data_IF_297933428374
#
_entry.id   IF_297933428374
#
_cell.length_a   1.000
_cell.length_b   1.000
_cell.length_c   1.000
_cell.angle_alpha   90.00
_cell.angle_beta   90.00
_cell.angle_gamma   90.00
#
_symmetry.space_group_name_H-M   'P 1'
#
loop_
_entity.id
_entity.type
_entity.pdbx_description
1 polymer ?
#
# COMPACT_ATOMS: atom_id res chain seq x y z
N UNK A 1 22.25 16.18 29.62
CA UNK A 1 22.38 15.97 28.12
C UNK A 1 21.42 16.05 27.86
N UNK A 2 21.64 16.94 26.62
CA UNK A 2 20.84 17.32 25.49
C UNK A 2 19.83 16.07 25.05
N UNK A 3 18.77 15.33 25.21
CA UNK A 3 18.18 13.94 24.12
C UNK A 3 17.93 14.99 22.77
N UNK A 4 19.30 13.75 22.18
CA UNK A 4 19.14 14.08 21.07
C UNK A 4 17.39 13.84 20.19
N UNK A 5 16.25 15.04 19.95
CA UNK A 5 15.76 14.94 19.38
C UNK A 5 15.42 13.47 18.49
N UNK A 6 14.71 12.38 18.52
CA UNK A 6 14.48 11.19 17.80
C UNK A 6 13.37 11.34 16.48
N UNK A 7 14.20 10.40 15.20
CA UNK A 7 13.13 11.21 13.93
C UNK A 7 12.86 10.65 13.61
N UNK A 8 12.12 10.18 12.59
CA UNK A 8 12.10 8.97 11.22
C UNK A 8 10.66 10.22 10.81
N UNK A 9 11.40 8.92 9.18
CA UNK A 9 10.99 9.01 8.06
C UNK A 9 9.55 8.35 7.67
N UNK A 10 8.28 8.70 7.07
CA UNK A 10 7.26 7.77 6.71
C UNK A 10 7.09 7.68 5.07
N UNK A 11 7.16 6.65 4.63
CA UNK A 11 6.88 6.81 2.98
C UNK A 11 5.80 6.14 2.74
N UNK A 12 4.77 6.24 0.96
CA UNK A 12 4.50 4.91 0.59
C UNK A 12 4.84 4.94 -0.76
N UNK A 13 4.63 3.30 -0.77
CA UNK A 13 5.60 2.44 -2.18
C UNK A 13 4.94 1.63 -2.79
N UNK A 14 4.46 1.08 -3.68
CA UNK A 14 3.95 0.31 -4.64
C UNK A 14 3.08 0.70 -5.42
N UNK A 15 1.70 -0.02 -5.40
CA UNK A 15 0.49 0.96 -5.84
C UNK A 15 -0.20 1.76 -4.47
N UNK A 16 -1.47 2.54 -4.66
CA UNK A 16 -1.79 3.19 -4.29
C UNK A 16 -2.98 1.96 -3.67
N UNK A 17 -3.38 2.36 -2.38
CA UNK A 17 -4.57 1.57 -1.41
C UNK A 17 -5.41 2.49 -0.86
N UNK A 18 -6.59 2.48 -0.91
CA UNK A 18 -7.96 2.91 0.44
C UNK A 18 -6.96 3.17 1.81
N UNK A 19 -7.20 4.18 2.35
CA UNK A 19 -6.61 3.88 3.57
C UNK A 19 -4.81 4.35 3.85
N UNK A 20 -4.38 4.62 2.76
CA UNK A 20 -2.76 5.07 2.75
C UNK A 20 -2.61 6.03 3.69
N UNK A 21 -3.40 7.30 3.41
CA UNK A 21 -3.72 8.33 3.49
C UNK A 21 -3.47 8.26 5.31
N UNK A 22 -4.59 7.65 5.80
CA UNK A 22 -5.37 7.53 7.30
C UNK A 22 -4.06 7.01 7.60
N UNK A 23 -3.17 6.06 7.30
CA UNK A 23 -2.35 5.39 7.89
C UNK A 23 -1.12 6.45 7.76
N UNK A 24 -0.59 7.41 6.83
CA UNK A 24 0.81 8.07 7.14
C UNK A 24 -0.27 9.10 7.77
N UNK A 25 -1.48 9.57 8.18
CA UNK A 25 -1.72 10.59 9.25
C UNK A 25 -1.60 10.52 10.73
N UNK A 26 -1.63 8.67 10.83
CA UNK A 26 -1.22 8.02 12.42
C UNK A 26 -0.09 7.87 12.54
N UNK A 27 0.47 7.69 11.33
CA UNK A 27 2.30 7.74 11.96
C UNK A 27 2.71 9.28 12.22
N UNK A 28 2.47 10.49 11.33
CA UNK A 28 2.98 11.59 11.52
C UNK A 28 2.59 12.05 13.04
N UNK A 29 1.25 11.89 13.10
CA UNK A 29 0.33 12.55 15.10
C UNK A 29 1.04 11.74 16.15
N UNK A 30 1.25 10.05 15.90
CA UNK A 30 1.68 9.56 16.95
C UNK A 30 3.54 10.04 17.06
N UNK A 31 4.08 10.06 15.86
CA UNK A 31 5.29 10.45 15.52
C UNK A 31 5.49 11.93 16.98
N UNK A 32 5.09 12.80 16.32
CA UNK A 32 4.58 14.09 17.02
C UNK A 32 4.23 13.97 18.76
N UNK A 33 3.49 13.31 19.10
CA UNK A 33 2.93 13.26 20.16
C UNK A 33 3.87 12.32 21.25
N UNK A 34 4.84 11.49 20.41
CA UNK A 34 6.21 11.46 21.01
C UNK A 34 7.49 11.91 21.50
N UNK A 35 7.25 13.42 20.96
CA UNK A 35 8.53 14.23 20.39
C UNK A 35 9.12 14.08 19.53
N UNK A 36 8.84 13.13 18.93
CA UNK A 36 9.60 12.81 17.61
C UNK A 36 9.22 13.90 16.62
N UNK A 37 10.41 14.20 15.65
CA UNK A 37 10.35 15.00 13.63
C UNK A 37 10.06 13.72 13.19
N UNK A 38 8.99 14.15 12.13
CA UNK A 38 8.67 13.38 11.38
C UNK A 38 9.04 13.84 9.90
N UNK A 39 9.67 12.94 8.83
CA UNK A 39 9.47 13.25 7.54
C UNK A 39 8.53 12.64 7.01
N UNK A 40 8.06 13.18 5.67
CA UNK A 40 6.98 12.83 4.75
C UNK A 40 8.49 12.35 3.85
N UNK A 41 8.49 11.24 2.88
CA UNK A 41 9.26 11.06 1.80
C UNK A 41 8.36 11.14 0.98
N UNK A 42 8.12 12.05 0.01
CA UNK A 42 7.46 11.40 -1.68
C UNK A 42 7.57 10.75 -2.76
N UNK A 43 7.10 9.93 -3.12
CA UNK A 43 7.18 9.08 -3.96
C UNK A 43 8.71 8.20 -4.01
N UNK A 44 8.03 7.87 -3.04
CA UNK A 44 8.70 6.06 -2.31
C UNK A 44 9.96 6.38 -2.17
N UNK A 45 10.90 5.11 -2.80
CA UNK A 45 12.16 5.08 -2.45
C UNK A 45 12.61 6.32 -3.58
N UNK A 46 12.48 6.60 -4.33
CA UNK A 46 13.03 7.40 -4.99
C UNK A 46 13.35 9.08 -4.24
N UNK A 47 11.87 9.03 -3.18
CA UNK A 47 12.35 10.49 -2.48
C UNK A 47 13.36 10.78 -1.64
N UNK A 48 13.86 9.00 -1.05
CA UNK A 48 15.09 8.83 -0.04
C UNK A 48 16.14 9.23 -1.52
N UNK A 49 16.36 8.49 -2.55
CA UNK A 49 17.32 8.78 -3.57
C UNK A 49 17.73 10.65 -3.98
N UNK A 50 16.62 11.21 -4.13
CA UNK A 50 16.86 12.17 -4.20
C UNK A 50 16.72 13.62 -3.38
N UNK A 51 16.17 12.99 -2.42
CA UNK A 51 15.96 14.43 -1.33
C UNK A 51 14.90 14.59 -1.08
N UNK A 52 13.80 13.91 -1.67
CA UNK A 52 12.66 14.60 -2.10
C UNK A 52 11.51 14.80 -0.47
N UNK A 53 11.84 15.27 0.81
CA UNK A 53 11.62 14.76 1.95
C UNK A 53 11.22 16.11 2.74
N UNK A 54 10.24 15.86 3.23
CA UNK A 54 9.65 17.01 3.73
C UNK A 54 9.69 17.22 5.63
N UNK A 55 9.61 18.16 6.09
CA UNK A 55 9.21 17.75 7.55
C UNK A 55 7.95 18.07 8.02
N UNK A 56 6.73 17.54 8.67
CA UNK A 56 5.66 17.06 8.81
C UNK A 56 5.29 17.51 9.92
N UNK A 57 3.68 18.28 10.25
CA UNK A 57 3.64 18.98 11.59
C UNK A 57 2.43 18.45 11.57
N UNK A 58 1.21 18.35 12.35
CA UNK A 58 -0.22 18.25 12.40
C UNK A 58 -1.09 18.38 11.56
N UNK A 59 -0.88 19.65 10.90
CA UNK A 59 -1.38 20.39 9.45
C UNK A 59 -0.75 19.37 8.53
N UNK A 60 -0.11 18.66 8.54
CA UNK A 60 0.57 18.58 7.13
C UNK A 60 -0.24 17.47 6.66
N UNK A 61 -0.88 16.89 7.79
CA UNK A 61 -1.73 15.62 7.76
C UNK A 61 -3.15 15.86 8.28
N UNK A 62 -3.73 17.33 8.12
CA UNK A 62 -4.82 17.33 8.08
C UNK A 62 -5.97 17.57 6.80
N UNK A 63 -7.04 16.91 6.96
CA UNK A 63 -8.27 16.53 6.48
C UNK A 63 -7.96 15.50 5.29
N UNK A 64 -7.13 14.52 5.11
CA UNK A 64 -6.53 13.55 4.33
C UNK A 64 -7.28 12.33 5.16
N UNK A 65 -7.89 12.14 6.50
CA UNK A 65 -7.99 10.63 6.37
C UNK A 65 -9.31 9.94 5.44
N UNK A 66 -10.20 11.00 5.17
CA UNK A 66 -11.13 10.22 3.63
C UNK A 66 -10.49 10.35 2.60
N UNK A 67 -9.45 10.58 2.41
CA UNK A 67 -8.86 10.84 0.94
C UNK A 67 -8.39 9.33 0.36
N UNK A 68 -8.47 9.01 -0.82
CA UNK A 68 -8.26 7.62 -1.11
C UNK A 68 -6.87 7.77 -2.28
N UNK A 69 -6.26 7.47 -2.54
CA UNK A 69 -4.73 7.40 -2.92
C UNK A 69 -3.67 7.50 -1.80
N UNK A 70 -2.21 8.78 -1.98
CA UNK A 70 -1.56 8.67 -0.57
C UNK A 70 -1.16 10.33 -1.58
N UNK A 71 -0.95 10.82 -0.29
CA UNK A 71 -0.70 12.14 0.02
C UNK A 71 0.99 12.45 -0.85
N UNK A 72 1.71 11.35 -0.17
CA UNK A 72 3.11 11.50 -0.42
C UNK A 72 3.31 10.69 -2.15
N UNK A 73 2.44 10.63 -3.07
CA UNK A 73 2.35 9.62 -3.87
C UNK A 73 3.31 8.59 -3.89
N UNK A 74 3.59 7.82 -5.14
CA UNK A 74 4.38 6.09 -4.98
C UNK A 74 5.17 6.43 -6.33
N UNK A 75 6.03 5.54 -6.18
CA UNK A 75 6.78 5.33 -7.96
C UNK A 75 7.47 4.23 -7.62
N UNK A 76 7.86 3.27 -8.85
CA UNK A 76 8.27 2.55 -8.95
C UNK A 76 9.94 3.26 -8.76
N UNK A 77 11.38 2.03 -8.51
CA UNK A 77 12.64 2.81 -8.52
C UNK A 77 13.14 1.88 -9.16
N UNK A 78 14.02 2.14 -9.99
CA UNK A 78 14.73 1.09 -10.37
C UNK A 78 16.37 0.89 -9.96
N UNK A 79 16.47 2.49 -9.64
CA UNK A 79 17.69 2.85 -9.21
C UNK A 79 17.90 2.17 -7.66
N UNK A 80 16.66 2.71 -6.64
CA UNK A 80 16.70 1.76 -6.23
C UNK A 80 17.17 0.05 -5.81
N UNK A 81 16.64 -0.37 -6.46
CA UNK A 81 16.64 -1.86 -6.63
C UNK A 81 18.47 -2.33 -6.50
N UNK A 82 19.09 -1.23 -7.10
CA UNK A 82 20.75 -1.60 -6.80
C UNK A 82 21.08 -1.31 -5.93
N UNK A 83 22.52 -2.12 -5.34
CA UNK A 83 23.33 -1.87 -3.87
C UNK A 83 23.91 -0.60 -3.95
N UNK A 84 23.94 -0.12 -4.71
CA UNK A 84 24.32 1.40 -5.06
C UNK A 84 23.02 2.42 -4.26
N UNK A 85 22.00 2.29 -5.02
CA UNK A 85 20.86 2.73 -4.60
C UNK A 85 20.72 2.74 -3.08
N UNK A 86 20.37 1.53 -3.16
CA UNK A 86 20.04 1.49 -1.23
C UNK A 86 21.17 2.03 -0.37
N UNK A 87 22.62 1.96 -0.96
CA UNK A 87 23.24 2.70 -0.34
C UNK A 87 23.45 4.40 -0.01
N UNK A 88 23.02 4.71 -1.01
CA UNK A 88 22.94 5.61 -1.24
C UNK A 88 21.64 6.51 -0.38
N UNK A 89 20.29 5.40 -0.21
CA UNK A 89 19.47 5.99 0.68
C UNK A 89 19.71 5.36 1.53
N UNK A 90 20.04 5.41 2.22
CA UNK A 90 21.04 4.76 3.67
C UNK A 90 21.37 5.92 3.80
N UNK A 91 22.23 6.51 3.50
CA UNK A 91 23.29 7.21 3.63
C UNK A 91 22.93 8.98 4.00
N UNK A 92 21.49 8.78 2.77
CA UNK A 92 20.94 10.06 3.02
C UNK A 92 19.71 9.76 4.19
N UNK A 93 18.85 9.01 4.58
CA UNK A 93 18.62 8.83 5.90
C UNK A 93 19.88 8.96 7.30
N UNK A 94 20.51 8.92 7.20
CA UNK A 94 21.62 8.98 8.02
C UNK A 94 22.03 10.72 8.40
N UNK A 95 22.59 11.06 6.90
CA UNK A 95 22.65 13.01 6.86
C UNK A 95 21.13 13.50 7.29
N UNK A 96 20.53 13.21 7.04
CA UNK A 96 19.08 13.82 7.74
C UNK A 96 18.82 13.45 9.39
N UNK A 97 20.00 12.24 9.87
CA UNK A 97 19.47 12.09 11.22
C UNK A 97 18.31 11.12 11.71
N UNK A 98 17.69 10.49 10.63
CA UNK A 98 16.86 9.95 10.72
C UNK A 98 16.63 8.36 11.27
N UNK A 99 16.15 7.95 12.03
CA UNK A 99 16.84 6.56 13.28
C UNK A 99 15.79 5.43 12.61
N UNK A 100 14.61 5.60 11.92
CA UNK A 100 14.05 4.37 11.27
C UNK A 100 12.58 4.80 10.39
N UNK A 101 12.60 4.02 9.30
CA UNK A 101 11.74 4.37 8.32
C UNK A 101 10.70 3.57 8.34
N UNK A 102 9.23 4.57 8.50
CA UNK A 102 8.09 3.57 8.64
C UNK A 102 7.50 3.51 6.85
N UNK A 103 7.43 2.05 6.30
CA UNK A 103 6.58 2.02 5.12
C UNK A 103 5.68 1.39 4.83
N UNK A 104 4.92 2.45 4.16
CA UNK A 104 3.51 1.64 4.15
C UNK A 104 3.56 1.37 2.44
N UNK A 105 2.71 0.24 2.19
CA UNK A 105 2.73 -0.50 1.08
C UNK A 105 2.75 -2.06 1.00
N UNK A 106 3.10 -2.50 -0.03
CA UNK A 106 2.71 -4.24 -0.83
C UNK A 106 4.27 -5.04 -0.65
N UNK A 107 3.81 -6.19 -0.86
CA UNK A 107 5.17 -7.08 -0.95
C UNK A 107 6.50 -6.31 -1.25
N UNK A 108 6.54 -5.97 -2.60
CA UNK A 108 7.69 -5.50 -3.39
C UNK A 108 8.20 -4.36 -2.12
N UNK A 109 7.33 -3.34 -1.30
CA UNK A 109 7.62 -2.31 -0.76
C UNK A 109 8.44 -2.57 0.67
N UNK A 110 7.99 -3.63 1.26
CA UNK A 110 8.78 -4.65 1.99
C UNK A 110 10.06 -5.27 2.09
N UNK A 111 9.55 -5.86 0.72
CA UNK A 111 11.63 -6.13 0.38
C UNK A 111 12.48 -5.09 0.23
N UNK A 112 12.03 -3.48 -0.42
CA UNK A 112 13.22 -3.19 -0.24
C UNK A 112 13.55 -2.47 1.06
N UNK A 113 12.38 -2.21 2.13
CA UNK A 113 12.27 -2.04 3.41
C UNK A 113 13.22 -2.65 4.29
N UNK A 114 13.27 -4.60 3.60
CA UNK A 114 14.48 -5.18 4.49
C UNK A 114 16.23 -4.99 3.75
N UNK A 115 15.89 -4.60 2.78
CA UNK A 115 17.28 -4.11 2.07
C UNK A 115 17.97 -2.61 2.37
N UNK A 116 16.90 -1.77 3.28
CA UNK A 116 17.66 -0.97 3.67
C UNK A 116 17.58 -1.07 5.29
N UNK A 117 17.41 -1.96 5.80
CA UNK A 117 17.34 -2.32 7.10
C UNK A 117 18.99 -3.16 7.05
N UNK A 118 19.12 -3.77 6.24
CA UNK A 118 20.13 -4.47 6.14
C UNK A 118 21.44 -3.60 5.82
N UNK A 119 21.03 -2.21 4.73
CA UNK A 119 22.08 -1.03 4.95
C UNK A 119 21.59 -0.47 6.59
N UNK A 120 21.41 -1.07 7.71
CA UNK A 120 21.84 -0.17 8.92
C UNK A 120 20.48 0.75 9.34
N UNK A 121 19.44 0.72 8.57
CA UNK A 121 18.68 1.74 8.85
C UNK A 121 17.24 0.74 9.12
N UNK A 122 16.91 1.18 10.63
CA UNK A 122 15.79 0.46 10.94
C UNK A 122 14.42 0.37 10.26
N UNK A 123 13.60 -0.19 9.76
CA UNK A 123 12.00 0.12 9.25
C UNK A 123 11.39 -1.09 9.99
N UNK A 124 9.99 -0.17 9.74
CA UNK A 124 8.70 -0.79 9.89
C UNK A 124 7.72 -0.98 8.83
N UNK A 125 7.26 -2.19 8.46
CA UNK A 125 6.05 -2.48 7.53
C UNK A 125 4.83 -2.04 8.22
N UNK A 126 4.15 -1.25 7.21
CA UNK A 126 2.69 -0.91 7.63
C UNK A 126 1.94 -1.82 6.13
N UNK A 127 1.27 -2.73 6.27
CA UNK A 127 0.64 -3.28 5.00
C UNK A 127 -0.43 -2.63 4.70
N UNK A 128 -0.36 -1.71 3.63
CA UNK A 128 -0.95 -1.18 2.60
C UNK A 128 -0.86 -1.51 1.27
N UNK A 129 -2.12 -2.33 0.81
CA UNK A 129 -2.22 -2.87 -0.70
C UNK A 129 -4.12 -3.55 -0.44
N UNK A 130 -4.37 -3.89 -1.37
CA UNK A 130 -5.58 -4.39 -1.70
C UNK A 130 -5.34 -5.81 -1.86
N UNK A 131 -4.10 -6.25 -2.49
CA UNK A 131 -4.15 -7.15 -3.11
C UNK A 131 -3.98 -8.61 -1.95
N UNK A 132 -3.95 -8.31 -0.48
CA UNK A 132 -4.10 -8.86 0.61
C UNK A 132 -3.12 -9.72 0.33
N UNK A 133 -1.95 -10.26 -0.10
CA UNK A 133 -1.21 -10.97 -0.40
C UNK A 133 0.52 -10.89 0.77
N UNK A 134 -0.07 -10.63 1.61
CA UNK A 134 0.80 -10.18 2.90
C UNK A 134 0.95 -11.74 4.17
N UNK A 135 1.59 -12.36 4.04
CA UNK A 135 1.43 -13.62 5.15
C UNK A 135 1.46 -13.36 6.52
N UNK A 136 1.88 -11.88 6.78
CA UNK A 136 1.82 -11.73 7.99
C UNK A 136 0.79 -11.15 8.65
N UNK A 137 -0.20 -11.03 7.62
CA UNK A 137 -1.40 -9.91 7.96
C UNK A 137 -2.87 -10.83 7.72
N UNK A 138 -3.84 -10.26 8.47
CA UNK A 138 -5.19 -11.18 7.92
C UNK A 138 -5.92 -10.19 7.10
N UNK A 139 -5.60 -9.43 7.44
CA UNK A 139 -6.28 -8.50 6.07
C UNK A 139 -5.33 -6.87 6.04
N UNK A 140 -5.40 -6.64 4.85
CA UNK A 140 -3.75 -5.79 4.25
C UNK A 140 -5.27 -4.27 4.88
N UNK A 141 -4.46 -2.90 4.93
CA UNK A 141 -4.83 -1.82 4.31
C UNK A 141 -5.48 -1.38 2.80
N UNK A 142 -6.66 -1.22 3.30
CA UNK A 142 -7.61 -1.10 1.79
C UNK A 142 -8.24 -2.22 0.88
N UNK A 143 -7.63 -3.43 1.36
CA UNK A 143 -8.31 -4.90 0.87
C UNK A 143 -10.09 -4.63 0.94
N UNK A 144 -10.48 -4.09 2.45
CA UNK A 144 -12.11 -4.77 2.46
C UNK A 144 -12.57 -3.53 2.01
N UNK A 145 -12.22 -2.12 1.68
CA UNK A 145 -12.76 -1.26 1.05
C UNK A 145 -12.74 -1.49 -0.55
N UNK A 146 -11.40 -1.99 -0.82
CA UNK A 146 -11.36 -2.56 -2.23
C UNK A 146 -12.69 -3.43 -2.76
N UNK A 147 -12.60 -4.58 -1.87
CA UNK A 147 -13.83 -5.75 -1.98
C UNK A 147 -15.40 -4.90 -1.90
N UNK A 148 -15.77 -4.32 -1.02
CA UNK A 148 -16.80 -3.53 -0.71
C UNK A 148 -16.92 -2.71 -2.20
N UNK A 149 -16.01 -1.64 -2.49
CA UNK A 149 -16.28 -0.95 -4.03
C UNK A 149 -16.29 -1.93 -5.24
N UNK A 150 -15.83 -3.19 -5.59
CA UNK A 150 -16.01 -4.12 -6.63
C UNK A 150 -17.68 -4.89 -6.36
N UNK A 151 -18.42 -4.93 -4.37
CA UNK A 151 -19.46 -5.61 -4.20
C UNK A 151 -20.37 -4.37 -4.91
N UNK A 152 -20.28 -3.33 -4.86
CA UNK A 152 -21.18 -2.72 -5.15
C UNK A 152 -21.16 -2.25 -6.54
N UNK A 153 -20.15 -2.16 -7.68
CA UNK A 153 -20.08 -2.34 -8.93
C UNK A 153 -20.67 -3.39 -9.45
N UNK A 154 -20.29 -4.66 -9.15
CA UNK A 154 -20.98 -5.82 -9.36
C UNK A 154 -22.33 -6.04 -9.40
N UNK A 155 -23.18 -5.43 -8.27
CA UNK A 155 -24.55 -5.23 -8.23
C UNK A 155 -25.18 -4.32 -9.31
N UNK A 156 -24.66 -2.99 -9.46
CA UNK A 156 -24.99 -2.55 -10.61
C UNK A 156 -24.95 -2.79 -11.92
N UNK A 157 -23.74 -3.73 -12.28
CA UNK A 157 -23.63 -4.63 -13.47
C UNK A 157 -24.61 -5.61 -13.68
N UNK A 158 -25.00 -6.51 -12.66
CA UNK A 158 -26.01 -7.35 -12.50
C UNK A 158 -27.35 -7.21 -12.90
N UNK A 159 -27.85 -6.39 -12.27
CA UNK A 159 -29.09 -5.53 -12.80
C UNK A 159 -29.72 -5.46 -13.95
N UNK A 160 -28.54 -4.64 -14.67
CA UNK A 160 -28.84 -4.63 -16.23
C UNK A 160 -28.31 -6.18 -17.25
N UNK A 161 -27.37 -6.74 -16.42
CA UNK A 161 -27.33 -8.45 -17.68
C UNK A 161 -28.91 -9.10 -17.27
N UNK A 162 -29.39 -9.14 -15.91
CA UNK A 162 -30.74 -9.98 -15.97
C UNK A 162 -31.48 -9.63 -16.72
N UNK A 163 -31.65 -8.09 -17.25
CA UNK A 163 -32.65 -7.51 -17.81
C UNK A 163 -32.92 -8.02 -19.15
N UNK A 164 -31.22 -7.99 -19.62
CA UNK A 164 -31.16 -8.26 -20.91
C UNK A 164 -30.69 -9.55 -21.38
N UNK A 165 -30.64 -10.82 -20.24
CA UNK A 165 -30.44 -12.30 -20.35
C UNK A 165 -28.67 -12.59 -20.70
N UNK A 166 -28.04 -11.42 -20.33
CA UNK A 166 -27.01 -12.23 -20.55
C UNK A 166 -25.73 -11.92 -19.65
N UNK A 167 -24.78 -12.86 -19.91
CA UNK A 167 -23.41 -12.95 -18.96
C UNK A 167 -22.43 -11.84 -18.57
N UNK A 168 -22.17 -11.37 -17.73
CA UNK A 168 -21.21 -10.39 -17.47
C UNK A 168 -19.79 -11.20 -17.13
N UNK A 169 -19.08 -10.90 -17.32
CA UNK A 169 -17.14 -11.14 -16.80
C UNK A 169 -16.91 -9.78 -16.22
N UNK A 170 -16.64 -10.38 -15.11
CA UNK A 170 -16.10 -9.09 -14.41
C UNK A 170 -14.60 -9.31 -14.10
N UNK A 171 -13.60 -8.37 -14.51
CA UNK A 171 -12.10 -8.89 -13.56
C UNK A 171 -12.40 -7.62 -13.05
N UNK A 172 -11.13 -8.14 -11.40
CA UNK A 172 -10.87 -7.44 -10.70
C UNK A 172 -9.18 -7.48 -10.25
N UNK A 173 -8.77 -6.26 -9.72
CA UNK A 173 -7.30 -6.69 -9.06
C UNK A 173 -7.43 -7.31 -8.38
N UNK A 174 -6.11 -7.82 -8.11
CA UNK A 174 -5.51 -8.87 -7.06
C UNK A 174 -4.30 -9.30 -7.14
N UNK A 175 -3.69 -9.01 -8.50
CA UNK A 175 -2.89 -9.44 -8.92
C UNK A 175 -2.22 -11.32 -9.16
N UNK A 176 -1.70 -11.48 -7.62
CA UNK A 176 -1.75 -13.35 -7.89
C UNK A 176 -1.77 -14.01 -6.67
N UNK A 177 -3.02 -12.59 -6.02
CA UNK A 177 -3.93 -13.24 -4.79
C UNK A 177 -5.11 -12.96 -5.71
N UNK A 178 -6.23 -14.20 -5.35
CA UNK A 178 -7.45 -13.97 -5.89
C UNK A 178 -8.77 -13.65 -4.93
N UNK A 179 -8.22 -13.11 -3.31
CA UNK A 179 -8.93 -12.75 -2.74
C UNK A 179 -10.29 -11.70 -2.80
N UNK A 180 -9.44 -10.70 -3.40
CA UNK A 180 -10.82 -9.98 -3.85
C UNK A 180 -11.83 -10.60 -4.73
N UNK A 181 -11.52 -11.38 -5.74
CA UNK A 181 -12.67 -12.04 -7.16
C UNK A 181 -13.23 -13.26 -6.12
N UNK A 182 -13.03 -14.11 -5.39
CA UNK A 182 -13.57 -14.77 -4.64
C UNK A 182 -14.73 -13.95 -3.51
N UNK A 183 -14.17 -12.96 -2.97
CA UNK A 183 -14.79 -12.78 -1.36
C UNK A 183 -15.68 -11.94 -2.73
N UNK A 184 -15.62 -10.97 -3.15
CA UNK A 184 -16.80 -10.59 -4.29
C UNK A 184 -17.51 -11.26 -5.20
N UNK A 185 -17.03 -12.58 -6.01
CA UNK A 185 -18.01 -13.59 -6.42
C UNK A 185 -19.08 -14.20 -5.02
N UNK A 186 -18.26 -14.57 -4.17
CA UNK A 186 -19.53 -15.07 -3.04
C UNK A 186 -20.26 -13.95 -2.32
N UNK A 187 -20.04 -12.72 -2.46
CA UNK A 187 -20.92 -11.91 -1.81
C UNK A 187 -22.13 -11.40 -3.34
N UNK A 188 -21.64 -10.97 -4.01
CA UNK A 188 -22.76 -11.07 -5.24
C UNK A 188 -23.59 -12.20 -5.26
N UNK A 189 -22.94 -13.64 -5.48
CA UNK A 189 -24.01 -14.71 -5.81
C UNK A 189 -23.10 -14.98 -7.36
N UNK A 190 -21.76 -14.74 -7.45
CA UNK A 190 -21.73 -15.03 -9.09
C UNK A 190 -21.40 -16.51 -9.56
N UNK A 191 -22.35 -16.94 -10.48
CA UNK A 191 -22.39 -18.23 -10.99
C UNK A 191 -20.98 -19.08 -11.35
N UNK A 192 -19.61 -18.26 -11.23
CA UNK A 192 -18.68 -19.07 -11.22
C UNK A 192 -17.21 -17.47 -10.95
N UNK A 193 -16.42 -18.26 -10.20
CA UNK A 193 -15.25 -16.84 -9.53
C UNK A 193 -14.45 -18.05 -10.19
N UNK A 194 -12.95 -17.56 -10.86
CA UNK A 194 -11.53 -17.71 -11.53
C UNK A 194 -10.89 -16.79 -10.38
N UNK A 195 -10.01 -17.90 -9.52
CA UNK A 195 -8.80 -16.95 -9.07
C UNK A 195 -7.30 -17.93 -9.26
N UNK A 196 -6.51 -17.21 -9.31
CA UNK A 196 -5.24 -17.40 -10.13
C UNK A 196 -4.66 -18.92 -9.04
N UNK A 197 -4.85 -18.85 -8.10
CA UNK A 197 -4.71 -20.02 -7.09
C UNK A 197 -5.20 -21.73 -7.53
N UNK A 198 -6.38 -21.14 -8.22
CA UNK A 198 -6.92 -22.57 -8.98
C UNK A 198 -7.01 -22.96 -10.20
N UNK A 199 -6.24 -24.24 -10.64
CA UNK A 199 -6.68 -24.44 -12.26
C UNK A 199 -8.02 -24.41 -12.38
N UNK A 200 -8.74 -24.17 -13.34
CA UNK A 200 -9.44 -23.88 -14.00
C UNK A 200 -9.85 -24.28 -15.64
N UNK A 201 -10.74 -24.75 -15.91
CA UNK A 201 -10.92 -25.63 -16.90
C UNK A 201 -11.90 -24.56 -17.67
N UNK A 202 -11.66 -24.05 -18.95
CA UNK A 202 -12.41 -23.30 -19.99
C UNK A 202 -13.78 -23.60 -20.66
N UNK A 203 -13.90 -25.19 -20.72
CA UNK A 203 -14.97 -25.65 -20.66
C UNK A 203 -16.34 -25.12 -20.01
N UNK A 204 -16.39 -24.67 -18.80
CA UNK A 204 -17.23 -23.69 -18.42
C UNK A 204 -17.77 -22.99 -18.86
N UNK A 205 -17.41 -22.31 -19.89
CA UNK A 205 -18.11 -21.08 -20.46
C UNK A 205 -19.46 -21.74 -21.26
N UNK A 206 -19.54 -22.92 -21.37
CA UNK A 206 -20.27 -23.57 -21.90
C UNK A 206 -21.86 -23.89 -21.35
N UNK A 207 -21.20 -23.82 -19.90
CA UNK A 207 -23.26 -23.62 -18.62
C UNK A 207 -23.79 -22.56 -19.43
#
# INVERSE_FOLDING_TARGET
>A
MSQTQKSIAVLTSGGDAPGMNAAVRAVVRAGINKGMKVYGVYRGYNGLLNGDVEEMNLRSVSDIIGNGGTMLYTARSEEYATPAGIQRAADFCRSIGVSGVVVIGGDGSFRGARCLTNAGINCIGVPGTIDNDIACSEYTVGFDTAMNTAIQMVDRIRDTAQSHDRCSVVEVMGRRCGDIALQTGIATGATAILVPEVQYNLSLIHI
#
